data_IF_053883174911
#
_entry.id   IF_053883174911
#
_cell.length_a   1.000
_cell.length_b   1.000
_cell.length_c   1.000
_cell.angle_alpha   90.00
_cell.angle_beta   90.00
_cell.angle_gamma   90.00
#
_symmetry.space_group_name_H-M   'P 1'
#
loop_
_entity.id
_entity.type
_entity.pdbx_description
1 polymer ?
#
# COMPACT_ATOMS: atom_id res chain seq x y z
N UNK A 1 17.89 -3.33 -12.73
CA UNK A 1 16.83 -4.07 -12.37
C UNK A 1 15.76 -3.01 -11.95
N UNK A 2 15.61 -2.03 -11.65
CA UNK A 2 14.33 -1.12 -11.42
C UNK A 2 13.46 -0.86 -12.62
N UNK A 3 14.39 -0.64 -13.98
CA UNK A 3 13.67 -0.26 -15.01
C UNK A 3 12.88 -1.63 -15.55
N UNK A 4 12.98 -3.17 -15.08
CA UNK A 4 12.33 -4.42 -15.49
C UNK A 4 11.07 -4.52 -14.69
N UNK A 5 10.92 -4.30 -13.27
CA UNK A 5 10.22 -4.40 -12.19
C UNK A 5 8.55 -3.29 -12.65
N UNK A 6 9.36 -2.10 -13.42
CA UNK A 6 8.25 -0.65 -13.45
C UNK A 6 7.55 -1.47 -14.75
N UNK A 7 7.75 -2.54 -15.13
CA UNK A 7 7.00 -3.61 -16.78
C UNK A 7 6.12 -4.48 -15.71
N UNK A 8 5.75 -4.80 -14.91
CA UNK A 8 4.82 -5.58 -14.20
C UNK A 8 3.56 -4.94 -13.63
N UNK A 9 2.48 -5.45 -14.81
CA UNK A 9 1.35 -5.32 -14.58
C UNK A 9 0.88 -4.67 -13.12
N UNK A 10 1.17 -5.71 -12.31
CA UNK A 10 0.52 -5.26 -10.70
C UNK A 10 1.68 -4.63 -10.19
N UNK A 11 3.01 -4.01 -10.48
CA UNK A 11 4.03 -3.30 -9.40
C UNK A 11 3.33 -1.55 -9.08
N UNK A 12 3.83 -1.26 -8.13
CA UNK A 12 3.35 -0.08 -7.86
C UNK A 12 4.56 0.68 -7.12
N UNK A 13 5.32 1.96 -6.77
CA UNK A 13 6.68 2.11 -5.94
C UNK A 13 5.53 2.64 -4.77
N UNK A 14 4.31 3.04 -4.32
CA UNK A 14 4.04 3.63 -3.28
C UNK A 14 4.32 2.97 -2.09
N UNK A 15 3.71 1.35 -1.95
CA UNK A 15 4.02 0.76 -0.78
C UNK A 15 5.96 0.47 -0.66
N UNK A 16 6.27 0.74 -0.95
CA UNK A 16 8.29 0.73 -0.88
C UNK A 16 8.40 1.86 -0.61
N UNK A 17 7.92 3.07 -0.51
CA UNK A 17 8.44 4.81 -0.33
C UNK A 17 7.81 5.22 0.76
N UNK A 18 6.21 4.72 0.50
CA UNK A 18 5.59 5.56 1.84
C UNK A 18 4.24 5.33 2.30
N UNK A 19 3.74 5.61 3.08
CA UNK A 19 2.15 5.56 3.35
C UNK A 19 1.44 7.13 3.67
N UNK A 20 -0.11 7.08 3.54
CA UNK A 20 -0.62 8.26 3.82
C UNK A 20 -1.04 8.21 4.98
N UNK A 21 -0.91 9.43 5.61
CA UNK A 21 -1.55 9.70 7.22
C UNK A 21 -2.94 11.00 6.81
N UNK A 22 -4.47 10.95 6.92
CA UNK A 22 -5.38 11.74 6.71
C UNK A 22 -5.55 12.60 8.00
N UNK A 23 -6.19 14.02 8.39
CA UNK A 23 -6.07 14.96 8.97
C UNK A 23 -7.36 14.15 10.28
N UNK A 24 -7.71 12.55 10.07
CA UNK A 24 -8.58 12.29 10.85
C UNK A 24 -7.41 10.98 11.57
N UNK A 25 -6.49 10.88 11.41
CA UNK A 25 -5.13 9.94 12.09
C UNK A 25 -5.21 8.65 11.42
N UNK A 26 -6.22 8.46 10.18
CA UNK A 26 -5.98 7.18 9.64
C UNK A 26 -4.73 7.20 8.77
N UNK A 27 -4.04 5.84 9.03
CA UNK A 27 -2.97 5.47 8.23
C UNK A 27 -3.12 4.41 6.98
N UNK A 28 -2.90 4.94 5.79
CA UNK A 28 -3.31 4.00 4.43
C UNK A 28 -2.80 3.98 3.88
N UNK A 29 -2.38 2.85 2.96
CA UNK A 29 -1.03 2.38 1.86
C UNK A 29 -0.53 3.43 0.36
N UNK A 30 -1.86 4.17 0.30
CA UNK A 30 -1.72 5.30 -0.60
C UNK A 30 -2.75 6.29 -0.74
N UNK A 31 -2.71 7.63 -1.26
CA UNK A 31 -3.73 8.44 -1.26
C UNK A 31 -5.39 8.40 -1.80
N UNK A 32 -5.54 6.62 -2.43
CA UNK A 32 -6.04 6.86 -3.08
C UNK A 32 -7.34 5.76 -2.09
N UNK A 33 -8.89 6.72 -2.07
CA UNK A 33 -9.43 6.20 -1.28
C UNK A 33 -10.44 4.87 -1.39
N UNK A 34 -10.13 3.96 -1.00
CA UNK A 34 -10.86 2.88 -1.49
C UNK A 34 -11.69 2.44 0.08
N UNK A 35 -12.69 1.63 -0.38
CA UNK A 35 -13.30 1.00 0.95
C UNK A 35 -12.91 -0.40 1.35
N UNK A 36 -11.41 -0.74 0.98
CA UNK A 36 -11.17 -1.89 0.81
C UNK A 36 -10.15 -2.10 2.51
N UNK A 37 -10.27 -2.88 3.15
CA UNK A 37 -9.84 -3.02 4.37
C UNK A 37 -7.83 -3.33 4.51
N UNK A 38 -7.76 -3.97 3.29
CA UNK A 38 -6.68 -4.31 3.29
C UNK A 38 -5.36 -3.05 2.64
N UNK A 39 -6.41 -1.75 2.64
CA UNK A 39 -5.66 -0.31 2.31
C UNK A 39 -5.73 0.41 3.40
N UNK A 40 -6.35 -0.02 4.57
CA UNK A 40 -5.79 0.41 6.16
C UNK A 40 -5.10 0.16 6.87
N UNK A 41 -3.78 0.82 7.42
CA UNK A 41 -3.00 -0.09 7.88
C UNK A 41 -2.86 0.59 9.66
N UNK A 42 -3.48 1.42 9.61
CA UNK A 42 -3.40 2.02 11.53
C UNK A 42 -4.76 2.92 11.26
N UNK A 43 -5.33 2.90 12.43
CA UNK A 43 -5.81 4.07 13.39
C UNK A 43 -5.17 5.13 14.57
N UNK A 44 -4.63 5.72 14.30
CA UNK A 44 -3.78 6.66 15.83
C UNK A 44 -4.55 7.11 16.38
N UNK A 45 -6.41 7.43 15.94
CA UNK A 45 -7.59 7.83 17.15
C UNK A 45 -7.52 6.61 17.97
N UNK A 46 -7.11 5.35 17.49
CA UNK A 46 -7.48 4.24 18.51
C UNK A 46 -6.22 3.37 19.41
N UNK A 47 -4.61 3.45 18.93
CA UNK A 47 -4.11 3.03 19.40
C UNK A 47 -2.68 3.68 19.04
N UNK A 48 -1.41 4.31 19.92
CA UNK A 48 -0.37 5.05 19.52
C UNK A 48 0.68 3.46 18.94
N UNK A 49 1.24 4.12 17.91
CA UNK A 49 1.95 2.88 17.07
C UNK A 49 3.30 3.40 16.24
N UNK A 50 4.46 3.53 16.24
CA UNK A 50 5.23 4.36 15.21
C UNK A 50 4.79 4.19 14.12
N UNK A 51 5.17 5.27 13.43
CA UNK A 51 5.29 5.26 11.84
C UNK A 51 5.68 4.33 10.81
N UNK A 52 7.42 3.92 11.96
CA UNK A 52 8.40 2.95 11.38
C UNK A 52 7.53 1.45 11.35
N UNK A 53 6.88 1.26 12.70
CA UNK A 53 6.64 -0.27 12.86
C UNK A 53 5.17 -0.46 11.89
N UNK A 54 5.03 0.49 11.48
CA UNK A 54 3.46 0.79 10.04
C UNK A 54 3.83 0.43 8.92
N UNK A 55 4.76 0.96 8.82
CA UNK A 55 5.57 1.04 7.35
C UNK A 55 5.94 -0.15 7.27
N UNK A 56 7.02 -0.75 8.40
CA UNK A 56 7.49 -2.25 8.10
C UNK A 56 6.63 -2.89 8.60
N UNK A 57 5.43 -3.23 8.71
CA UNK A 57 4.78 -4.33 9.20
C UNK A 57 4.68 -5.48 8.12
N UNK A 58 4.10 -6.49 8.98
CA UNK A 58 3.86 -7.87 7.37
C UNK A 58 2.79 -7.08 6.66
N UNK A 59 1.76 -6.61 7.03
CA UNK A 59 0.56 -5.90 5.85
C UNK A 59 1.24 -5.58 4.58
N UNK A 60 2.44 -4.41 4.57
CA UNK A 60 2.99 -3.62 3.78
C UNK A 60 3.87 -4.96 2.95
N UNK A 61 4.41 -5.22 4.09
CA UNK A 61 5.43 -6.33 3.36
C UNK A 61 4.96 -7.50 2.67
N UNK A 62 3.71 -7.75 2.53
CA UNK A 62 2.95 -9.08 1.77
C UNK A 62 3.01 -8.03 0.57
N UNK A 63 2.01 -6.77 0.99
CA UNK A 63 1.96 -6.24 -0.45
C UNK A 63 3.37 -6.05 -1.38
N UNK A 64 4.34 -5.56 -0.76
CA UNK A 64 5.24 -5.51 -1.92
C UNK A 64 5.81 -6.95 -2.25
N UNK A 65 6.19 -7.59 -1.47
CA UNK A 65 6.27 -8.91 -2.02
C UNK A 65 5.44 -9.81 -2.99
N UNK A 66 4.24 -9.09 -2.90
CA UNK A 66 3.25 -9.27 -4.40
C UNK A 66 3.79 -8.90 -4.94
N UNK A 67 3.89 -7.31 -5.53
CA UNK A 67 4.37 -6.58 -6.11
C UNK A 67 5.27 -7.09 -6.84
N UNK A 68 6.52 -7.53 -6.60
CA UNK A 68 7.66 -8.24 -6.71
C UNK A 68 7.59 -9.12 -7.37
N UNK A 69 6.30 -9.88 -7.71
CA UNK A 69 6.14 -11.41 -8.27
C UNK A 69 4.90 -10.87 -8.95
N UNK A 70 4.97 -10.05 -9.73
CA UNK A 70 3.62 -9.70 -10.60
C UNK A 70 2.49 -10.49 -9.85
N UNK A 71 2.10 -10.47 -8.83
CA UNK A 71 0.42 -10.56 -8.19
C UNK A 71 -0.61 -9.83 -7.80
N UNK A 72 -1.64 -10.08 -7.82
CA UNK A 72 -2.75 -9.21 -7.78
C UNK A 72 -3.05 -8.81 -6.62
N UNK A 73 -3.05 -7.65 -5.95
CA UNK A 73 -3.51 -7.01 -4.66
C UNK A 73 -4.52 -6.10 -4.54
N UNK A 74 -5.47 -7.06 -4.22
CA UNK A 74 -6.99 -6.25 -3.98
C UNK A 74 -7.00 -4.52 -3.32
N UNK A 75 -6.36 -4.56 -2.38
CA UNK A 75 -6.27 -2.89 -1.99
C UNK A 75 -5.91 -2.22 -3.43
N UNK A 76 -5.31 -2.18 -4.55
CA UNK A 76 -4.85 -1.36 -5.59
C UNK A 76 -6.01 -1.68 -6.46
N UNK A 77 -6.75 -2.56 -6.32
CA UNK A 77 -7.62 -2.96 -7.49
C UNK A 77 -8.35 -1.74 -8.51
N UNK A 78 -8.39 -0.76 -7.87
CA UNK A 78 -9.04 0.85 -8.55
C UNK A 78 -8.01 1.54 -9.53
N UNK A 79 -6.52 1.22 -9.46
CA UNK A 79 -5.65 2.06 -10.10
C UNK A 79 -5.32 0.40 -11.28
N UNK A 80 -5.23 -0.42 -11.15
CA UNK A 80 -5.28 -1.75 -12.02
C UNK A 80 -6.30 -1.50 -13.11
N UNK A 81 -7.49 -1.24 -12.39
CA UNK A 81 -8.71 -1.13 -13.59
C UNK A 81 -8.95 -0.05 -14.24
N UNK A 82 -8.10 0.98 -14.00
CA UNK A 82 -8.24 2.68 -14.41
C UNK A 82 -6.71 2.69 -15.30
N UNK A 83 -5.59 2.12 -14.79
CA UNK A 83 -4.50 2.11 -15.38
C UNK A 83 -4.32 1.43 -16.61
N UNK A 84 -5.65 0.49 -17.03
CA UNK A 84 -5.45 -0.44 -18.21
C UNK A 84 -5.56 0.66 -19.56
#
# INVERSE_FOLDING_TARGET
MLLLIMKEKYYCYIPFEGLTIDPKGRAQLCPVWTPNKEHVLHDFTKSHKNIEDIFNSNQINNIRQKMLKDEFVQACNMCYTREE
#
